data_IF_187278704829
#
_entry.id   IF_187278704829
#
_cell.length_a   1.000
_cell.length_b   1.000
_cell.length_c   1.000
_cell.angle_alpha   90.00
_cell.angle_beta   90.00
_cell.angle_gamma   90.00
#
_symmetry.space_group_name_H-M   'P 1'
#
loop_
_entity.id
_entity.type
_entity.pdbx_description
1 polymer ?
#
# COMPACT_ATOMS: atom_id res chain seq x y z
N UNK A 1 0.42 12.48 -16.48
CA UNK A 1 1.63 12.70 -15.91
C UNK A 1 1.85 11.99 -14.45
N UNK A 2 2.38 11.20 -14.35
CA UNK A 2 2.79 10.06 -13.49
C UNK A 2 3.23 10.57 -12.06
N UNK A 3 2.74 10.68 -11.29
CA UNK A 3 2.93 11.14 -9.65
C UNK A 3 3.25 10.34 -8.60
N UNK A 4 4.58 10.16 -7.98
CA UNK A 4 5.01 9.30 -6.82
C UNK A 4 4.65 10.19 -5.74
N UNK A 5 4.17 9.40 -4.29
CA UNK A 5 4.60 10.09 -3.07
C UNK A 5 5.72 9.16 -2.49
N UNK A 6 6.46 9.58 -1.70
CA UNK A 6 7.71 8.53 -0.97
C UNK A 6 7.71 8.76 0.50
N UNK A 7 6.93 8.05 1.24
CA UNK A 7 6.96 7.92 2.25
C UNK A 7 8.10 6.97 3.46
N UNK A 8 8.20 7.38 4.77
CA UNK A 8 9.11 6.42 5.62
C UNK A 8 8.15 5.26 6.24
N UNK A 9 8.60 4.09 6.96
CA UNK A 9 7.42 3.03 7.45
C UNK A 9 6.80 3.90 8.76
N UNK A 10 7.80 4.53 9.29
CA UNK A 10 7.25 5.27 10.32
C UNK A 10 6.08 6.11 10.23
N UNK A 11 5.42 6.60 9.13
CA UNK A 11 4.25 7.15 8.76
C UNK A 11 3.07 5.80 9.11
N UNK A 12 3.35 4.95 8.98
CA UNK A 12 2.31 3.68 9.39
C UNK A 12 2.82 3.40 10.56
N UNK A 13 1.64 2.80 11.33
CA UNK A 13 1.85 1.81 12.91
C UNK A 13 2.46 0.74 12.35
N UNK A 14 3.46 0.63 13.02
CA UNK A 14 4.13 -1.58 12.86
C UNK A 14 3.46 -2.40 12.71
N UNK A 15 2.25 -2.18 13.23
CA UNK A 15 0.96 -3.60 12.95
C UNK A 15 0.63 -2.97 11.76
N UNK A 16 0.47 -2.25 11.09
CA UNK A 16 0.13 -1.85 9.15
C UNK A 16 1.01 -2.02 8.65
N UNK A 17 1.97 -1.92 9.19
CA UNK A 17 3.64 -2.38 8.15
C UNK A 17 3.70 -3.98 8.60
N UNK A 18 3.45 -4.36 9.43
CA UNK A 18 3.90 -6.12 9.55
C UNK A 18 2.72 -6.49 8.89
N UNK A 19 1.17 -6.75 8.90
CA UNK A 19 0.15 -7.39 8.23
C UNK A 19 -0.22 -6.72 6.96
N UNK A 20 -0.05 -5.37 6.59
CA UNK A 20 -0.92 -5.41 5.12
C UNK A 20 0.73 -4.79 4.32
N UNK A 21 1.59 -4.30 4.77
CA UNK A 21 2.16 -3.85 3.62
C UNK A 21 3.60 -4.78 3.22
N UNK A 22 4.32 -5.69 4.61
CA UNK A 22 5.35 -6.21 4.38
C UNK A 22 5.04 -7.55 3.75
N UNK A 23 5.55 -7.85 2.49
CA UNK A 23 5.94 -9.08 1.89
C UNK A 23 5.90 -10.18 2.72
N UNK A 24 5.26 -11.52 2.82
CA UNK A 24 5.80 -12.13 3.71
C UNK A 24 6.62 -13.61 2.75
N UNK A 25 7.74 -14.02 3.50
CA UNK A 25 8.90 -14.63 2.86
C UNK A 25 8.12 -16.35 3.39
N UNK A 26 7.90 -17.01 2.44
CA UNK A 26 7.20 -18.40 2.82
C UNK A 26 8.81 -19.46 3.08
N UNK A 27 8.48 -20.43 3.30
CA UNK A 27 8.85 -21.56 3.93
C UNK A 27 9.72 -21.85 3.26
N UNK A 28 9.51 -22.01 1.86
CA UNK A 28 10.34 -22.15 0.35
C UNK A 28 11.41 -21.19 -0.19
N UNK A 29 11.11 -20.04 0.44
CA UNK A 29 11.69 -18.77 -0.01
C UNK A 29 10.97 -18.24 -0.77
N UNK A 30 9.78 -18.27 -1.05
CA UNK A 30 8.72 -17.61 -2.09
C UNK A 30 8.32 -16.52 -1.56
N UNK A 31 8.20 -14.97 -2.25
CA UNK A 31 7.94 -13.87 -1.29
C UNK A 31 6.55 -13.53 -1.78
N UNK A 32 5.64 -13.52 -0.83
CA UNK A 32 4.06 -13.43 -1.06
C UNK A 32 3.74 -12.58 -1.02
N UNK A 33 2.48 -11.76 -1.74
CA UNK A 33 2.27 -10.37 -1.95
C UNK A 33 1.49 -10.20 -0.34
N UNK A 34 1.74 -8.94 -0.23
CA UNK A 34 1.24 -8.44 1.35
C UNK A 34 -0.49 -8.53 0.94
N UNK A 35 -1.27 -8.21 1.97
CA UNK A 35 -3.24 -7.93 2.03
C UNK A 35 -3.17 -6.80 1.19
N UNK A 36 -2.54 -6.02 1.05
CA UNK A 36 -3.23 -4.62 1.15
C UNK A 36 -3.17 -4.80 -1.09
N UNK A 37 -2.63 -5.86 -1.35
CA UNK A 37 -3.37 -6.43 -3.10
C UNK A 37 -4.44 -6.75 -3.03
N UNK A 38 -5.49 -6.95 -1.84
CA UNK A 38 -6.22 -7.54 -2.22
C UNK A 38 -7.34 -6.70 -2.22
N UNK A 39 -7.07 -5.67 -2.12
CA UNK A 39 -7.77 -4.02 -2.42
C UNK A 39 -8.01 -3.68 -3.62
N UNK A 40 -9.04 -3.68 -4.40
CA UNK A 40 -9.47 -3.68 -5.93
C UNK A 40 -8.94 -2.27 -6.14
N UNK A 41 -8.26 -2.77 -7.46
CA UNK A 41 -7.04 -1.08 -8.04
C UNK A 41 -5.82 -0.91 -7.56
N UNK A 42 -5.40 -1.92 -6.31
CA UNK A 42 -4.00 -1.47 -6.18
C UNK A 42 -2.99 -2.71 -6.67
N UNK A 43 -2.03 -2.55 -7.17
CA UNK A 43 -0.89 -3.68 -7.69
C UNK A 43 0.31 -3.03 -6.78
N UNK A 44 0.93 -4.52 -5.59
CA UNK A 44 1.90 -4.08 -4.80
C UNK A 44 3.05 -4.78 -5.55
N UNK A 45 4.45 -3.95 -5.77
CA UNK A 45 5.80 -4.16 -6.26
C UNK A 45 6.26 -4.35 -4.70
N UNK A 46 7.42 -5.27 -4.22
CA UNK A 46 8.57 -5.42 -3.75
C UNK A 46 9.71 -4.72 -4.84
N UNK A 47 10.94 -4.13 -4.00
CA UNK A 47 12.12 -3.74 -4.12
C UNK A 47 13.00 -4.53 -3.64
N UNK A 48 14.01 -4.55 -4.46
CA UNK A 48 15.23 -4.79 -3.59
C UNK A 48 16.11 -3.72 -2.40
N UNK A 49 15.70 -2.48 -2.84
CA UNK A 49 15.87 -1.56 -1.78
C UNK A 49 15.21 -1.59 -0.79
N UNK A 50 14.29 -2.22 -0.11
CA UNK A 50 13.32 -2.99 1.02
C UNK A 50 12.46 -1.31 0.76
N UNK A 51 11.77 -1.42 -0.33
CA UNK A 51 10.81 -0.45 -0.09
C UNK A 51 9.58 -1.36 -0.98
N UNK A 52 8.47 -1.15 -0.69
CA UNK A 52 7.28 -1.55 -1.18
C UNK A 52 6.68 -0.18 -2.26
N UNK A 53 6.17 -0.57 -3.67
CA UNK A 53 5.79 0.42 -4.31
C UNK A 53 4.08 0.10 -4.87
N UNK A 54 3.50 0.90 -4.30
CA UNK A 54 1.89 0.87 -4.51
C UNK A 54 1.64 1.45 -5.78
N UNK A 55 0.76 0.81 -6.29
CA UNK A 55 0.43 1.47 -7.72
C UNK A 55 -1.24 1.87 -7.71
N UNK A 56 -1.56 2.72 -7.61
CA UNK A 56 -2.98 3.06 -8.01
C UNK A 56 -3.44 2.77 -9.22
N UNK A 57 -4.54 2.07 -9.41
CA UNK A 57 -5.14 2.00 -10.85
C UNK A 57 -6.39 3.26 -10.64
N UNK A 58 -7.03 3.65 -11.99
CA UNK A 58 -8.84 4.27 -12.29
C UNK A 58 -9.31 3.15 -11.35
N UNK A 59 -9.40 2.02 -10.73
CA UNK A 59 -10.41 0.92 -10.67
C UNK A 59 -10.48 1.55 -8.60
N UNK A 60 -9.48 2.34 -8.56
CA UNK A 60 -9.23 2.49 -7.20
C UNK A 60 -10.00 3.98 -6.77
N UNK A 61 -11.34 4.01 -6.28
CA UNK A 61 -11.80 5.48 -6.15
C UNK A 61 -12.33 5.21 -5.09
N UNK A 62 -12.68 6.49 -4.11
CA UNK A 62 -12.90 7.02 -2.89
C UNK A 62 -14.30 6.37 -2.30
N UNK A 63 -14.94 5.77 -3.29
CA UNK A 63 -16.10 4.89 -2.90
C UNK A 63 -16.22 3.55 -2.76
N UNK A 64 -14.80 3.09 -3.51
CA UNK A 64 -14.41 1.86 -3.19
C UNK A 64 -13.45 1.60 -1.89
N UNK A 65 -12.68 2.27 -1.23
CA UNK A 65 -12.21 2.87 -0.59
C UNK A 65 -12.62 3.06 0.61
N UNK A 66 -14.02 3.56 1.01
CA UNK A 66 -14.95 3.65 1.95
C UNK A 66 -15.83 2.48 2.07
N UNK A 67 -15.41 1.54 1.13
CA UNK A 67 -15.95 0.14 1.42
C UNK A 67 -15.18 -0.62 2.30
N UNK A 68 -13.92 -0.39 2.25
CA UNK A 68 -13.25 -1.02 2.66
C UNK A 68 -12.54 -0.96 4.41
N UNK A 69 -13.03 0.38 4.62
CA UNK A 69 -12.71 1.29 5.73
C UNK A 69 -12.86 0.07 7.15
N UNK A 70 -14.01 -0.53 6.97
CA UNK A 70 -14.49 -1.94 8.30
C UNK A 70 -13.21 -2.94 8.10
N UNK A 71 -12.38 -2.82 7.31
CA UNK A 71 -11.54 -4.06 7.21
C UNK A 71 -9.92 -3.84 7.01
N UNK A 72 -9.36 -2.72 6.96
CA UNK A 72 -8.42 -1.52 6.97
C UNK A 72 -7.79 -0.79 7.89
N UNK A 73 -6.98 -0.45 8.63
CA UNK A 73 -6.51 0.24 9.55
C UNK A 73 -6.97 1.75 8.95
N UNK A 74 -7.06 2.34 10.21
CA UNK A 74 -7.23 3.85 9.44
C UNK A 74 -6.21 4.56 9.22
N UNK A 75 -4.82 4.38 9.13
CA UNK A 75 -3.90 5.07 8.74
C UNK A 75 -3.70 4.75 7.72
N UNK A 76 -3.75 3.51 7.36
CA UNK A 76 -3.34 2.98 5.76
C UNK A 76 -5.15 3.27 4.73
N UNK A 77 -5.94 3.92 5.26
CA UNK A 77 -7.14 4.52 4.82
C UNK A 77 -6.88 5.67 4.61
N UNK A 78 -6.20 6.45 5.62
CA UNK A 78 -5.95 7.99 5.17
C UNK A 78 -4.76 8.26 4.56
N UNK A 79 -3.84 7.61 4.32
CA UNK A 79 -2.96 7.58 3.47
C UNK A 79 -3.29 7.20 1.78
N UNK A 80 -4.03 6.21 1.59
CA UNK A 80 -4.62 5.92 0.33
C UNK A 80 -5.89 7.05 -0.31
N UNK A 81 -6.49 7.45 0.38
CA UNK A 81 -7.07 8.50 0.73
C UNK A 81 -6.53 9.97 0.00
N UNK A 82 -5.43 10.30 0.46
CA UNK A 82 -4.58 11.48 0.63
C UNK A 82 -4.05 11.32 -0.81
N UNK A 83 -3.67 10.00 -1.21
CA UNK A 83 -2.85 9.79 -2.68
C UNK A 83 -4.26 9.90 -3.77
N UNK A 84 -5.29 9.49 -3.60
CA UNK A 84 -6.14 9.81 -4.65
C UNK A 84 -6.44 11.40 -4.66
N UNK A 85 -6.87 11.96 -4.00
CA UNK A 85 -7.55 13.16 -3.81
C UNK A 85 -6.19 14.51 -4.17
N UNK A 86 -5.04 13.97 -4.16
CA UNK A 86 -3.94 14.33 -4.59
C UNK A 86 -3.44 14.10 -5.92
N UNK A 87 -3.72 12.96 -6.61
CA UNK A 87 -3.78 12.63 -8.00
C UNK A 87 -2.39 12.15 -8.15
N UNK A 88 -2.00 11.65 -6.78
CA UNK A 88 -0.67 10.27 -7.03
C UNK A 88 -1.17 8.62 -7.88
N UNK A 89 -0.51 8.54 -8.54
CA UNK A 89 -0.70 7.30 -9.20
C UNK A 89 0.26 6.13 -8.17
N UNK A 90 0.89 6.42 -7.32
CA UNK A 90 2.04 5.40 -6.79
C UNK A 90 2.44 6.22 -5.37
N UNK A 91 2.70 5.02 -4.71
CA UNK A 91 3.12 5.51 -3.10
C UNK A 91 4.65 4.28 -3.06
N UNK A 92 5.54 4.95 -2.71
CA UNK A 92 6.47 4.44 -2.46
C UNK A 92 7.02 4.46 -0.80
N UNK A 93 6.52 3.06 -0.02
CA UNK A 93 6.70 3.25 0.93
C UNK A 93 8.48 2.48 1.58
N UNK A 94 9.04 3.03 2.10
CA UNK A 94 10.71 3.00 2.86
C UNK A 94 10.55 2.32 3.87
N UNK A 95 10.99 0.61 4.02
CA UNK A 95 10.73 -0.22 4.89
C UNK A 95 12.16 0.16 6.52
N UNK A 96 13.01 0.69 6.01
CA UNK A 96 14.67 1.31 6.69
C UNK A 96 13.83 2.27 7.29
#
# INVERSE_FOLDING_TARGET
MTRTIRINADYLSETTIAKYINPVVSGEGTIELPPVVSIPGIISYFSQDNSVMLKMTKDLTMEKLKEQKRYLPEDLISLLAFAILQGFSYIEIILE
#
